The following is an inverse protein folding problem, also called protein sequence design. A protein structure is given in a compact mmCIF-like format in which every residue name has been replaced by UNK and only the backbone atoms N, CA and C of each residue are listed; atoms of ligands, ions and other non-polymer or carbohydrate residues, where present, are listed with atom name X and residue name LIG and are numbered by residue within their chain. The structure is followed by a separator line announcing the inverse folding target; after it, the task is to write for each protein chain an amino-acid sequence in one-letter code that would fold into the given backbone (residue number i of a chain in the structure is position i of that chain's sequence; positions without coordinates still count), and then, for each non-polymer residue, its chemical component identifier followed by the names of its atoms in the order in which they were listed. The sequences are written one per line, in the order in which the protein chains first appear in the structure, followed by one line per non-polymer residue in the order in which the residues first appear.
data_IF_315686465300
#
_entry.id   IF_315686465300
#
_cell.length_a   1.000
_cell.length_b   1.000
_cell.length_c   1.000
_cell.angle_alpha   90.00
_cell.angle_beta   90.00
_cell.angle_gamma   90.00
#
_symmetry.space_group_name_H-M   'P 1'
#
loop_
_entity.id
_entity.type
_entity.pdbx_description
1 polymer ?
#
# COMPACT_ATOMS: atom_id res chain seq x y z
N UNK A 1 14.16 6.18 -21.79
CA UNK A 1 14.74 5.65 -20.28
C UNK A 1 14.94 6.54 -19.04
N UNK A 2 14.63 8.09 -19.57
CA UNK A 2 15.00 8.80 -18.25
C UNK A 2 13.28 8.46 -17.49
N UNK A 3 12.40 8.25 -17.65
CA UNK A 3 11.41 7.72 -17.59
C UNK A 3 11.78 6.30 -15.98
N UNK A 4 12.01 5.56 -16.72
CA UNK A 4 12.52 4.39 -16.04
C UNK A 4 13.88 5.29 -15.05
N UNK A 5 14.71 5.48 -15.22
CA UNK A 5 15.47 6.35 -14.29
C UNK A 5 14.99 6.81 -13.04
N UNK A 6 14.11 7.92 -13.45
CA UNK A 6 13.36 8.53 -12.23
C UNK A 6 12.65 7.62 -11.59
N UNK A 7 11.58 6.26 -12.38
CA UNK A 7 10.78 5.62 -11.24
C UNK A 7 11.87 4.73 -10.61
N UNK A 8 12.90 4.00 -10.59
CA UNK A 8 14.25 3.22 -10.34
C UNK A 8 14.26 4.31 -9.10
N UNK A 9 15.02 5.69 -9.32
CA UNK A 9 15.46 6.54 -8.23
C UNK A 9 14.52 6.67 -7.64
N UNK A 10 13.28 6.91 -8.12
CA UNK A 10 11.95 6.95 -7.03
C UNK A 10 11.99 6.16 -6.62
N UNK A 11 11.91 4.60 -6.78
CA UNK A 11 11.75 3.52 -5.96
C UNK A 11 12.73 3.57 -4.55
N UNK A 12 14.36 3.66 -5.13
CA UNK A 12 15.45 4.00 -4.34
C UNK A 12 15.16 4.98 -2.98
N UNK A 13 14.67 5.65 -3.19
CA UNK A 13 14.24 6.78 -2.52
C UNK A 13 12.96 6.95 -1.53
N UNK A 14 11.72 6.24 -2.47
CA UNK A 14 9.98 5.73 -1.72
C UNK A 14 10.29 4.69 -1.67
N UNK A 15 11.70 3.79 -0.96
CA UNK A 15 11.65 2.73 -0.48
C UNK A 15 11.23 2.77 1.35
N UNK A 16 10.37 3.44 1.80
CA UNK A 16 9.22 2.85 2.79
C UNK A 16 8.83 1.55 2.40
N UNK A 17 9.76 0.63 3.58
CA UNK A 17 9.41 -0.42 3.27
C UNK A 17 7.93 -0.78 3.64
N UNK A 18 7.21 -0.32 4.47
CA UNK A 18 5.61 -0.37 4.34
C UNK A 18 4.87 -0.59 3.11
N UNK A 19 5.20 0.81 2.36
CA UNK A 19 4.55 0.41 1.05
C UNK A 19 5.02 -0.42 0.18
N UNK A 20 6.17 -0.89 0.02
CA UNK A 20 6.96 -1.74 -0.86
C UNK A 20 6.43 -3.47 0.06
N UNK A 21 6.24 -3.85 1.37
CA UNK A 21 5.88 -4.54 1.63
C UNK A 21 3.89 -4.95 1.65
N UNK A 22 3.50 -3.97 1.70
CA UNK A 22 2.09 -3.83 1.05
C UNK A 22 1.55 -3.89 0.07
N UNK A 23 2.17 -3.34 -1.01
CA UNK A 23 2.09 -3.54 -2.54
C UNK A 23 2.81 -4.95 -2.65
N UNK A 24 3.96 -5.17 -2.40
CA UNK A 24 4.34 -6.77 -2.70
C UNK A 24 3.31 -7.73 -2.30
N UNK A 25 2.55 -7.98 -1.00
CA UNK A 25 1.99 -8.58 -0.15
C UNK A 25 0.37 -8.57 -1.45
N UNK A 26 -0.14 -7.39 -1.53
CA UNK A 26 -1.49 -7.42 -2.37
C UNK A 26 -1.04 -7.96 -3.74
N UNK A 27 0.17 -7.76 -4.60
CA UNK A 27 0.74 -8.39 -5.89
C UNK A 27 1.11 -9.72 -5.76
N UNK A 28 1.35 -10.03 -4.35
CA UNK A 28 1.63 -11.66 -4.28
C UNK A 28 -0.52 -12.35 -3.88
N UNK A 29 -0.75 -11.77 -3.73
CA UNK A 29 -2.26 -11.89 -3.20
C UNK A 29 -2.40 -12.24 -4.52
N UNK A 30 -2.64 -11.17 -5.47
CA UNK A 30 -3.53 -10.96 -6.72
C UNK A 30 -2.49 -11.88 -7.45
N UNK A 31 -1.49 -12.39 -7.62
CA UNK A 31 -0.76 -13.44 -8.63
C UNK A 31 -1.02 -14.93 -7.92
N UNK A 32 -1.38 -14.92 -6.78
CA UNK A 32 -1.60 -16.58 -6.41
C UNK A 32 -3.38 -16.93 -6.62
N UNK A 33 -4.28 -15.69 -6.69
CA UNK A 33 -5.76 -15.72 -6.55
C UNK A 33 -5.63 -16.22 -8.29
N UNK A 34 -4.69 -15.02 -8.97
CA UNK A 34 -5.08 -15.26 -10.16
C UNK A 34 -4.26 -16.70 -10.81
N UNK A 35 -3.59 -17.43 -10.21
CA UNK A 35 -3.03 -18.91 -10.75
C UNK A 35 -3.85 -19.84 -10.33
N UNK A 36 -4.92 -19.58 -8.85
CA UNK A 36 -5.65 -20.66 -8.34
C UNK A 36 -7.17 -20.65 -9.86
N UNK A 37 -7.33 -19.41 -10.53
CA UNK A 37 -8.20 -19.45 -11.16
C UNK A 37 -8.02 -20.06 -12.72
N UNK A 38 -6.68 -20.15 -12.75
CA UNK A 38 -6.28 -20.56 -14.07
C UNK A 38 -6.44 -22.15 -14.17
N UNK A 39 -6.50 -23.05 -12.90
CA UNK A 39 -6.44 -24.07 -13.52
C UNK A 39 -6.71 -25.16 -12.20
N UNK A 40 -7.83 -25.57 -11.99
CA UNK A 40 -8.21 -26.98 -11.19
C UNK A 40 -6.89 -28.29 -12.11
N UNK A 41 -6.15 -27.71 -13.10
CA UNK A 41 -5.75 -29.21 -13.90
C UNK A 41 -4.17 -29.34 -14.02
N UNK A 42 -3.00 -27.95 -13.44
CA UNK A 42 -1.79 -28.08 -13.63
C UNK A 42 -0.93 -27.85 -12.42
N UNK A 43 -0.43 -28.80 -11.36
CA UNK A 43 -0.02 -28.82 -10.27
C UNK A 43 1.49 -28.14 -10.39
N UNK A 44 2.00 -27.80 -11.95
CA UNK A 44 2.98 -26.81 -12.28
C UNK A 44 2.46 -25.20 -11.81
N UNK A 45 1.35 -24.60 -12.22
CA UNK A 45 1.21 -23.31 -12.15
C UNK A 45 0.90 -23.26 -10.36
N UNK A 46 0.61 -23.81 -9.34
CA UNK A 46 0.30 -24.06 -8.01
C UNK A 46 2.13 -24.05 -7.66
N UNK A 47 2.95 -24.52 -8.17
CA UNK A 47 4.40 -24.86 -7.53
C UNK A 47 4.83 -23.65 -8.13
N UNK A 48 5.04 -22.95 -9.20
CA UNK A 48 4.97 -21.56 -9.83
C UNK A 48 4.21 -20.63 -9.08
N UNK A 49 3.59 -20.21 -8.56
CA UNK A 49 2.82 -19.31 -7.66
C UNK A 49 3.49 -19.40 -6.45
N UNK A 50 3.66 -20.08 -5.84
CA UNK A 50 4.11 -20.96 -4.19
C UNK A 50 5.78 -20.18 -4.79
N UNK A 51 6.58 -20.60 -5.76
CA UNK A 51 7.55 -20.62 -5.71
C UNK A 51 7.95 -18.62 -5.77
N UNK A 52 7.19 -17.93 -6.52
CA UNK A 52 6.78 -16.69 -7.22
C UNK A 52 6.69 -15.85 -5.74
N UNK A 53 5.83 -16.21 -4.83
CA UNK A 53 5.56 -16.15 -3.40
C UNK A 53 6.48 -16.23 -2.36
N UNK A 54 7.19 -17.21 -2.58
CA UNK A 54 8.61 -17.25 -1.83
C UNK A 54 9.49 -16.52 -2.01
N UNK A 55 10.28 -16.14 -3.30
CA UNK A 55 11.26 -15.16 -4.30
C UNK A 55 10.66 -13.75 -3.72
N UNK A 56 9.83 -13.59 -3.96
CA UNK A 56 9.40 -11.91 -3.50
C UNK A 56 9.55 -11.58 -2.18
N UNK A 57 8.73 -12.90 -0.98
CA UNK A 57 9.18 -12.53 0.23
C UNK A 57 10.56 -12.51 0.78
N UNK A 58 11.12 -13.54 -0.06
CA UNK A 58 12.87 -13.85 0.14
C UNK A 58 12.93 -11.57 -0.32
N UNK A 59 13.12 -11.52 -0.78
CA UNK A 59 13.10 -10.19 -1.36
C UNK A 59 13.25 -9.29 -0.54
N UNK A 60 11.98 -9.10 -0.09
CA UNK A 60 11.24 -8.31 0.90
C UNK A 60 11.92 -8.09 2.25
N UNK A 61 12.48 -9.51 2.43
CA UNK A 61 13.44 -9.65 3.71
C UNK A 61 14.76 -9.22 3.53
N UNK A 62 15.53 -9.15 2.26
CA UNK A 62 16.79 -8.62 2.00
C UNK A 62 16.68 -7.43 1.76
N UNK A 63 15.29 -6.82 1.10
CA UNK A 63 15.47 -5.21 1.25
C UNK A 63 15.24 -4.88 2.61
N UNK A 64 14.23 -5.18 3.58
CA UNK A 64 14.29 -4.79 4.95
C UNK A 64 15.80 -5.06 6.08
N UNK A 65 16.08 -6.06 5.72
CA UNK A 65 17.77 -6.21 6.33
C UNK A 65 18.70 -4.81 5.83
N UNK A 66 18.68 -4.70 4.45
CA UNK A 66 19.50 -3.76 3.60
C UNK A 66 19.22 -2.41 4.58
N UNK A 67 17.78 -2.07 4.94
CA UNK A 67 17.40 -0.44 5.56
C UNK A 67 17.76 -0.61 7.12
N UNK A 68 17.34 -1.69 7.48
CA UNK A 68 18.10 -1.60 9.39
C UNK A 68 19.40 -1.93 9.15
N UNK A 69 20.19 -2.23 8.53
CA UNK A 69 21.81 -2.17 8.08
C UNK A 69 21.87 -0.41 7.98
N UNK A 70 21.19 -0.11 6.75
CA UNK A 70 21.86 1.58 6.87
C UNK A 70 21.21 2.52 7.69
N UNK A 71 20.14 2.19 8.61
CA UNK A 71 19.78 2.95 9.89
C UNK A 71 20.42 2.05 11.13
N UNK A 72 21.07 1.22 11.33
CA UNK A 72 22.05 1.20 12.36
C UNK A 72 23.48 1.78 12.17
N UNK A 73 23.86 1.93 10.62
CA UNK A 73 24.97 3.02 10.38
C UNK A 73 24.98 4.20 10.40
N UNK A 74 23.65 4.81 10.23
CA UNK A 74 23.36 6.36 10.45
C UNK A 74 23.35 6.98 12.09
N UNK A 75 22.87 5.75 12.86
CA UNK A 75 22.73 5.49 14.13
C UNK A 75 23.55 5.76 14.95
N UNK A 76 24.83 5.34 14.33
CA UNK A 76 26.03 5.21 14.82
C UNK A 76 27.08 5.94 14.43
N UNK A 77 26.61 6.91 13.32
CA UNK A 77 27.39 8.06 12.68
C UNK A 77 27.03 9.26 13.46
N UNK A 78 28.16 10.05 14.07
CA UNK A 78 28.14 11.31 14.32
C UNK A 78 28.02 12.37 13.71
N UNK A 79 26.92 12.48 12.50
CA UNK A 79 26.86 13.22 11.93
C UNK A 79 25.92 15.11 12.45
N UNK A 80 26.55 16.34 11.90
CA UNK A 80 25.88 17.23 12.33
C UNK A 80 24.70 18.03 12.02
N UNK A 81 23.71 16.53 11.15
CA UNK A 81 22.46 16.81 10.94
C UNK A 81 21.21 17.13 11.93
N UNK A 82 20.75 18.32 12.26
CA UNK A 82 19.78 18.45 12.96
C UNK A 82 18.23 18.25 12.25
N UNK A 83 17.48 18.13 12.55
CA UNK A 83 16.02 18.09 12.64
C UNK A 83 15.04 18.74 13.26
N UNK A 84 14.20 19.64 12.67
CA UNK A 84 13.64 20.52 13.77
C UNK A 84 12.09 19.68 13.88
N UNK A 85 11.52 19.35 14.74
CA UNK A 85 10.45 18.64 14.95
C UNK A 85 8.68 19.71 15.27
N UNK A 86 8.14 19.58 14.18
CA UNK A 86 6.82 19.80 14.56
C UNK A 86 6.04 19.43 14.65
N UNK A 87 5.18 19.57 15.68
CA UNK A 87 3.83 19.07 15.83
C UNK A 87 2.13 20.13 15.92
N UNK A 88 1.81 19.54 15.38
CA UNK A 88 0.55 20.68 14.50
C UNK A 88 0.83 21.93 14.29
N UNK A 89 1.62 22.26 13.54
CA UNK A 89 2.29 23.33 13.73
C UNK A 89 3.03 24.18 14.39
N UNK A 90 3.35 23.69 15.34
CA UNK A 90 4.22 24.06 16.63
C UNK A 90 5.50 23.15 16.73
N UNK A 91 6.60 24.49 16.71
CA UNK A 91 7.71 23.45 16.82
C UNK A 91 8.12 23.17 17.89
N UNK A 92 8.25 21.64 18.58
CA UNK A 92 8.47 21.23 19.87
C UNK A 92 10.00 21.40 20.05
N UNK A 93 10.98 21.22 19.23
CA UNK A 93 12.06 20.64 19.45
C UNK A 93 12.84 20.42 18.28
N UNK A 94 14.71 19.86 18.66
CA UNK A 94 14.95 19.36 17.71
C UNK A 94 15.47 17.84 18.07
N UNK A 95 15.98 16.87 17.17
CA UNK A 95 16.31 15.54 17.26
C UNK A 95 17.67 15.50 15.96
N UNK A 96 18.63 14.75 16.81
CA UNK A 96 20.14 14.89 15.56
C UNK A 96 19.43 13.35 14.76
N UNK A 97 20.33 13.49 13.47
CA UNK A 97 19.68 12.67 12.42
C UNK A 97 20.23 11.15 12.84
N UNK A 98 21.10 11.18 13.97
CA UNK A 98 21.64 9.27 14.57
C UNK A 98 20.19 9.29 15.37
N UNK A 99 19.79 10.23 16.27
CA UNK A 99 18.55 10.20 17.43
C UNK A 99 17.38 9.54 16.31
N UNK A 100 17.20 9.84 15.43
CA UNK A 100 16.00 9.76 14.67
C UNK A 100 16.17 8.60 13.91
N UNK A 101 16.94 7.95 13.02
CA UNK A 101 17.76 7.11 12.62
C UNK A 101 17.65 5.53 13.87
N UNK A 102 17.95 5.86 14.57
CA UNK A 102 18.26 5.11 15.63
C UNK A 102 16.32 4.54 16.35
N UNK A 103 15.60 5.55 16.25
CA UNK A 103 14.18 5.49 16.47
C UNK A 103 13.79 4.68 15.12
N UNK A 104 13.56 5.28 14.28
CA UNK A 104 13.39 4.40 13.05
C UNK A 104 14.11 2.74 13.06
N UNK A 105 15.27 2.55 13.65
CA UNK A 105 15.49 1.50 13.48
C UNK A 105 14.63 0.53 14.06
N UNK A 106 14.74 1.16 16.25
CA UNK A 106 13.99 0.28 16.68
C UNK A 106 12.18 0.24 16.29
N UNK A 107 11.87 0.79 15.59
CA UNK A 107 10.31 0.69 15.31
C UNK A 107 10.20 -0.60 13.97
N UNK A 108 11.51 -0.36 12.67
CA UNK A 108 11.14 -1.41 12.21
C UNK A 108 11.75 -2.53 12.24
N UNK A 109 11.97 -2.84 13.24
CA UNK A 109 12.44 -3.88 14.05
C UNK A 109 11.92 -4.75 14.87
N UNK A 110 10.40 -4.08 15.41
CA UNK A 110 9.63 -4.35 16.01
C UNK A 110 8.48 -4.84 15.12
N UNK A 111 8.35 -6.60 15.12
CA UNK A 111 7.62 -7.74 15.09
C UNK A 111 5.95 -7.40 14.96
N UNK A 112 5.96 -7.04 15.76
CA UNK A 112 4.01 -6.33 16.48
C UNK A 112 3.75 -5.30 15.41
N UNK A 113 4.87 -4.41 15.55
CA UNK A 113 4.06 -3.26 14.13
C UNK A 113 3.83 -4.23 12.75
N UNK A 114 5.01 -4.69 12.58
CA UNK A 114 3.85 -5.75 11.40
C UNK A 114 3.10 -6.40 10.75
N UNK A 115 2.57 -7.01 12.55
CA UNK A 115 1.50 -7.42 12.10
C UNK A 115 0.25 -6.56 12.51
N UNK A 116 0.42 -5.53 13.21
CA UNK A 116 -0.28 -4.78 12.97
C UNK A 116 -0.79 -3.71 11.67
N UNK A 117 0.22 -3.85 10.73
CA UNK A 117 0.21 -3.21 9.63
C UNK A 117 -0.51 -4.07 8.99
N UNK A 118 -0.34 -5.68 9.25
CA UNK A 118 -0.82 -6.66 8.15
C UNK A 118 -2.67 -6.40 8.57
N UNK A 119 -3.01 -6.29 9.39
CA UNK A 119 -4.23 -6.47 10.13
C UNK A 119 -4.81 -5.27 9.72
N UNK A 120 -4.52 -3.99 9.79
CA UNK A 120 -4.70 -2.81 9.14
C UNK A 120 -5.01 -3.09 7.35
N UNK A 121 -4.08 -3.99 6.92
CA UNK A 121 -4.15 -3.95 5.68
C UNK A 121 -5.42 -4.96 5.25
N UNK A 122 -5.77 -6.01 6.20
CA UNK A 122 -6.94 -6.96 6.01
C UNK A 122 -8.31 -6.46 6.17
N UNK A 123 -7.99 -5.40 7.32
CA UNK A 123 -9.36 -4.47 7.53
C UNK A 123 -9.55 -3.82 6.44
N UNK A 124 -8.89 -2.85 5.91
CA UNK A 124 -8.76 -2.25 4.30
C UNK A 124 -9.68 -3.40 3.38
N UNK A 125 -9.11 -4.29 3.04
CA UNK A 125 -9.51 -5.32 2.42
C UNK A 125 -11.17 -5.72 2.77
N UNK A 126 -11.31 -6.03 4.07
CA UNK A 126 -12.85 -6.51 4.61
C UNK A 126 -13.56 -4.84 4.48
N UNK A 127 -13.41 -3.65 4.12
CA UNK A 127 -13.90 -2.62 4.57
C UNK A 127 -14.65 -2.40 2.34
N UNK A 128 -13.66 -2.48 1.82
CA UNK A 128 -13.56 -2.66 0.10
C UNK A 128 -14.44 -3.68 -0.35
N UNK A 129 -14.13 -5.12 0.54
CA UNK A 129 -15.53 -6.04 0.36
C UNK A 129 -16.62 -5.76 0.25
N UNK A 130 -17.14 -4.91 1.43
CA UNK A 130 -18.44 -4.70 1.80
C UNK A 130 -18.52 -3.75 1.20
N UNK A 131 -17.95 -2.49 0.90
CA UNK A 131 -18.60 -1.43 0.04
C UNK A 131 -18.65 -2.18 -1.52
N UNK A 132 -17.97 -2.95 -2.28
CA UNK A 132 -18.31 -3.74 -3.47
C UNK A 132 -19.59 -4.59 -3.42
N UNK A 133 -19.60 -5.30 -2.29
CA UNK A 133 -20.91 -6.10 -2.51
C UNK A 133 -22.14 -5.05 -2.23
N UNK A 134 -21.88 -3.98 -1.57
CA UNK A 134 -23.29 -2.74 -1.40
C UNK A 134 -23.10 -2.50 -2.70
N UNK A 135 -22.12 -2.14 -3.61
CA UNK A 135 -22.24 -1.83 -4.60
C UNK A 135 -22.96 -2.58 -6.25
N UNK A 136 -22.92 -3.82 -5.86
CA UNK A 136 -23.30 -4.87 -6.77
C UNK A 136 -24.38 -4.76 -7.52
N UNK A 137 -25.73 -4.50 -6.60
CA UNK A 137 -26.71 -4.38 -7.44
C UNK A 137 -27.10 -2.95 -7.95
N UNK A 138 -26.24 -2.11 -7.73
CA UNK A 138 -26.33 -1.18 -8.49
C UNK A 138 -26.02 -1.03 -9.86
N UNK A 139 -24.55 -1.72 -9.79
CA UNK A 139 -23.94 -2.27 -10.64
C UNK A 139 -24.40 -3.03 -11.91
N UNK A 140 -24.84 -4.10 -11.45
CA UNK A 140 -25.97 -4.67 -12.12
C UNK A 140 -27.11 -4.39 -12.80
N UNK A 141 -28.04 -3.31 -12.06
CA UNK A 141 -29.14 -2.68 -12.73
C UNK A 141 -28.36 -1.58 -13.90
N UNK A 142 -27.41 -1.04 -13.30
CA UNK A 142 -26.80 0.33 -14.16
C UNK A 142 -26.50 -0.46 -15.25
N UNK A 143 -25.47 -1.98 -15.62
CA UNK A 143 -25.03 -2.99 -16.29
C UNK A 143 -26.39 -3.13 -17.54
N UNK A 144 -28.04 -3.77 -17.05
CA UNK A 144 -28.64 -4.26 -17.06
C UNK A 144 -28.99 -2.90 -18.10
N UNK A 145 -29.44 -2.08 -17.58
CA UNK A 145 -29.83 -0.87 -18.40
C UNK A 145 -28.90 -0.27 -19.68
N UNK A 146 -27.36 -0.51 -19.57
CA UNK A 146 -26.72 -0.21 -20.23
C UNK A 146 -26.53 -0.68 -21.82
N UNK A 147 -26.91 -2.29 -21.37
CA UNK A 147 -26.92 -3.46 -21.95
C UNK A 147 -28.40 -3.32 -23.27
N UNK A 148 -29.32 -2.82 -22.59
CA UNK A 148 -30.89 -2.61 -23.04
C UNK A 148 -30.77 -1.88 -24.04
N UNK A 149 -29.72 -0.39 -23.72
CA UNK A 149 -30.06 0.48 -24.46
C UNK A 149 -28.97 0.25 -25.96
N UNK A 150 -27.55 -0.51 -25.25
CA UNK A 150 -26.68 -0.15 -26.29
C UNK A 150 -26.54 -1.73 -27.10
N UNK A 151 -27.11 -2.79 -26.64
CA UNK A 151 -27.00 -3.94 -27.16
C UNK A 151 -28.02 -4.70 -26.94
N UNK A 152 -29.05 -4.61 -27.09
CA UNK A 152 -30.91 -5.11 -27.03
C UNK A 152 -30.28 -6.60 -27.45
N UNK A 153 -30.04 -7.18 -28.63
CA UNK A 153 -29.67 -8.72 -28.41
C UNK A 153 -29.22 -9.45 -27.31
N UNK A 154 -28.16 -8.81 -26.71
CA UNK A 154 -27.20 -9.44 -26.00
C UNK A 154 -28.06 -9.69 -24.47
N UNK A 155 -28.59 -8.77 -24.30
CA UNK A 155 -29.87 -9.36 -22.70
C UNK A 155 -30.53 -10.36 -23.37
N UNK A 156 -31.48 -10.43 -24.60
CA UNK A 156 -31.95 -11.32 -24.95
C UNK A 156 -31.65 -12.96 -24.68
N UNK A 157 -30.49 -12.82 -25.30
CA UNK A 157 -29.50 -13.59 -25.42
C UNK A 157 -29.08 -14.41 -24.06
N UNK A 158 -28.67 -13.70 -23.34
CA UNK A 158 -28.63 -13.80 -21.70
C UNK A 158 -29.56 -14.55 -21.15
N UNK A 159 -30.82 -13.66 -21.10
CA UNK A 159 -32.29 -14.23 -20.65
C UNK A 159 -32.59 -16.04 -21.12
N UNK A 160 -31.96 -15.82 -22.56
CA UNK A 160 -32.57 -17.47 -23.12
C UNK A 160 -31.60 -18.48 -22.63
N UNK A 161 -30.26 -18.26 -22.45
CA UNK A 161 -29.24 -18.89 -22.23
C UNK A 161 -29.32 -19.24 -20.61
N UNK A 162 -29.91 -18.52 -19.91
CA UNK A 162 -30.27 -18.26 -18.03
C UNK A 162 -31.17 -19.43 -17.95
N UNK A 163 -32.48 -19.19 -19.06
CA UNK A 163 -33.54 -20.06 -19.36
C UNK A 163 -33.46 -21.58 -19.17
N UNK A 164 -32.20 -21.83 -19.93
CA UNK A 164 -32.18 -23.09 -20.13
C UNK A 164 -31.03 -23.84 -19.75
N UNK A 165 -30.08 -23.01 -18.48
CA UNK A 165 -29.00 -23.44 -18.21
C UNK A 165 -29.32 -24.72 -17.34
N UNK A 166 -28.39 -25.70 -17.20
CA UNK A 166 -28.43 -26.50 -15.90
C UNK A 166 -28.24 -25.87 -13.98
N UNK A 167 -28.99 -26.15 -13.40
CA UNK A 167 -28.07 -26.16 -11.96
C UNK A 167 -26.86 -25.97 -11.75
N UNK A 168 -25.79 -27.63 -12.19
CA UNK A 168 -24.18 -27.23 -12.73
C UNK A 168 -23.73 -26.28 -13.18
N UNK A 169 -24.31 -25.72 -14.53
CA UNK A 169 -23.61 -24.21 -15.28
C UNK A 169 -24.00 -23.08 -14.48
N UNK A 170 -25.12 -22.97 -13.61
CA UNK A 170 -25.09 -21.86 -13.36
C UNK A 170 -24.09 -21.61 -12.03
N UNK A 171 -24.17 -22.59 -11.41
CA UNK A 171 -23.11 -22.84 -9.84
C UNK A 171 -21.83 -22.44 -10.69
N UNK A 172 -21.01 -23.34 -11.62
CA UNK A 172 -20.06 -22.98 -12.28
C UNK A 172 -19.88 -21.30 -13.16
N UNK A 173 -21.22 -20.75 -13.31
CA UNK A 173 -21.08 -19.27 -13.91
C UNK A 173 -20.58 -18.39 -12.35
N UNK A 174 -21.74 -18.54 -11.45
CA UNK A 174 -21.32 -17.98 -10.29
C UNK A 174 -20.12 -18.38 -9.57
N UNK A 175 -19.32 -19.25 -9.39
CA UNK A 175 -18.31 -19.13 -9.10
C UNK A 175 -16.95 -18.73 -10.02
N UNK A 176 -17.12 -18.44 -11.10
CA UNK A 176 -16.60 -17.41 -12.15
C UNK A 176 -16.62 -16.06 -12.13
N UNK A 177 -17.85 -16.13 -11.98
CA UNK A 177 -18.33 -14.01 -11.48
C UNK A 177 -17.72 -14.04 -9.72
N UNK A 178 -17.50 -15.10 -9.05
CA UNK A 178 -17.06 -14.23 -7.82
C UNK A 178 -15.87 -14.50 -8.10
N UNK A 179 -15.20 -14.91 -8.76
CA UNK A 179 -13.66 -15.02 -8.86
C UNK A 179 -13.03 -13.66 -9.56
N UNK A 180 -13.75 -13.65 -10.79
CA UNK A 180 -13.86 -11.88 -11.50
C UNK A 180 -13.77 -10.55 -10.39
N UNK A 181 -14.63 -11.06 -9.69
CA UNK A 181 -15.02 -10.07 -8.39
C UNK A 181 -13.73 -9.53 -7.76
N UNK A 182 -13.77 -10.85 -6.97
CA UNK A 182 -12.22 -11.51 -6.03
C UNK A 182 -11.07 -10.40 -6.74
N UNK A 183 -10.86 -11.04 -8.15
CA UNK A 183 -9.63 -10.28 -9.21
C UNK A 183 -9.68 -8.78 -9.26
N UNK A 184 -10.95 -8.38 -9.59
CA UNK A 184 -10.94 -6.86 -9.37
C UNK A 184 -10.62 -6.26 -8.12
N UNK A 185 -11.06 -6.77 -7.00
CA UNK A 185 -10.89 -6.23 -5.82
C UNK A 185 -9.82 -6.24 -5.22
N UNK A 186 -8.87 -7.00 -5.79
CA UNK A 186 -7.12 -6.93 -4.82
C UNK A 186 -6.72 -6.19 -6.28
N UNK A 187 -6.95 -5.85 -7.26
CA UNK A 187 -6.25 -4.93 -8.20
C UNK A 187 -6.65 -3.69 -7.63
N UNK A 188 -8.39 -3.31 -7.40
CA UNK A 188 -8.62 -2.40 -6.77
C UNK A 188 -7.75 -2.04 -5.36
N UNK A 189 -7.41 -2.55 -4.59
CA UNK A 189 -6.62 -2.27 -3.71
C UNK A 189 -5.28 -2.52 -4.08
N UNK A 190 -4.24 -2.58 -4.97
CA UNK A 190 -3.17 -2.54 -5.10
C UNK A 190 -3.26 -1.64 -5.81
N UNK A 191 -4.35 -0.62 -6.88
CA UNK A 191 -4.19 0.72 -7.48
C UNK A 191 -4.27 1.37 -6.30
N UNK A 192 -5.47 1.28 -5.74
CA UNK A 192 -5.40 2.28 -4.22
C UNK A 192 -3.90 2.73 -3.23
N UNK A 193 -3.53 1.34 -3.84
CA UNK A 193 -2.70 1.49 -2.46
C UNK A 193 -1.05 2.30 -3.09
N UNK A 194 -1.05 2.20 -4.72
CA UNK A 194 -0.20 2.63 -5.63
C UNK A 194 0.18 3.94 -5.64
N UNK A 195 -1.33 4.35 -6.01
CA UNK A 195 -2.05 5.63 -6.42
C UNK A 195 -2.14 6.72 -5.30
N UNK A 196 -1.81 6.34 -4.13
CA UNK A 196 -2.71 7.07 -2.60
C UNK A 196 -1.14 8.43 -2.52
N UNK A 197 -0.88 9.00 -3.44
CA UNK A 197 0.02 10.04 -3.47
C UNK A 197 -0.45 11.30 -4.19
N UNK A 198 -1.23 10.89 -4.83
CA UNK A 198 -2.00 12.71 -5.67
C UNK A 198 -3.20 12.56 -6.14
N UNK A 199 -3.76 11.40 -5.97
CA UNK A 199 -5.55 11.64 -6.42
C UNK A 199 -6.80 11.19 -5.52
N UNK A 200 -5.50 9.83 -4.68
CA UNK A 200 -6.63 9.31 -3.60
C UNK A 200 -6.50 9.40 -2.30
N UNK A 201 -6.27 10.33 -1.38
CA UNK A 201 -5.97 10.44 0.07
C UNK A 201 -6.33 9.00 0.59
N UNK A 202 -6.03 7.89 0.51
CA UNK A 202 -6.44 6.69 1.09
C UNK A 202 -5.25 6.65 2.30
N UNK A 203 -5.48 7.32 3.18
CA UNK A 203 -4.73 7.47 4.28
C UNK A 203 -5.23 6.13 4.71
N UNK A 204 -3.95 4.82 4.44
CA UNK A 204 -3.46 3.81 4.86
C UNK A 204 -2.33 4.74 5.85
N UNK A 205 -3.27 4.48 7.53
CA UNK A 205 -2.57 4.88 8.55
C UNK A 205 -1.58 4.06 8.96
N UNK A 206 -0.18 4.23 8.47
CA UNK A 206 1.05 3.39 8.78
C UNK A 206 1.13 3.34 10.37
N UNK A 207 0.93 2.08 10.34
CA UNK A 207 1.48 1.88 12.15
C UNK A 207 2.51 2.06 12.51
N UNK A 208 3.57 2.13 11.50
CA UNK A 208 5.07 2.06 12.07
C UNK A 208 4.88 4.01 12.08
N UNK A 209 4.50 4.51 10.88
CA UNK A 209 4.36 6.31 11.01
C UNK A 209 3.90 7.13 12.54
N UNK A 210 2.68 5.79 12.92
CA UNK A 210 2.37 6.02 14.23
C UNK A 210 3.33 6.19 15.20
N UNK A 211 3.94 4.98 15.13
CA UNK A 211 5.07 4.31 15.95
C UNK A 211 6.52 5.08 16.23
N UNK A 212 6.62 5.63 14.81
CA UNK A 212 8.26 6.59 15.03
C UNK A 212 6.86 8.25 15.71
N UNK A 213 6.02 8.67 15.09
CA UNK A 213 5.63 9.83 15.96
C UNK A 213 5.64 9.47 17.24
N UNK A 214 5.20 8.57 17.80
CA UNK A 214 4.82 8.19 19.56
C UNK A 214 5.98 8.25 19.72
N UNK A 215 7.33 7.61 19.10
CA UNK A 215 8.43 7.61 19.84
C UNK A 215 9.35 8.90 20.32
N UNK A 216 9.16 9.77 18.69
CA UNK A 216 9.27 10.82 18.77
C UNK A 216 9.11 11.84 20.12
N UNK A 217 7.73 11.70 19.99
CA UNK A 217 7.30 12.34 20.73
C UNK A 217 7.57 12.63 22.38
N UNK A 218 7.51 10.80 23.29
CA UNK A 218 8.04 10.65 23.64
C UNK A 218 9.19 10.74 24.04
N UNK A 219 10.42 10.89 23.52
CA UNK A 219 11.90 11.61 23.63
C UNK A 219 12.08 12.93 23.52
N UNK A 220 11.02 13.65 23.36
CA UNK A 220 10.66 15.45 23.40
C UNK A 220 9.84 15.97 24.50
N UNK A 221 9.31 14.88 25.25
CA UNK A 221 8.56 15.04 26.45
C UNK A 221 6.91 15.58 25.64
N UNK A 222 6.79 15.56 24.32
CA UNK A 222 5.36 16.05 23.95
C UNK A 222 4.60 15.35 24.15
N UNK A 223 3.27 15.98 25.23
CA UNK A 223 1.78 15.03 25.15
C UNK A 223 0.83 14.95 24.16
N UNK A 224 0.96 16.20 22.94
CA UNK A 224 0.13 16.11 21.97
C UNK A 224 0.31 15.26 21.24
N UNK A 225 -1.12 15.00 20.48
CA UNK A 225 -1.65 14.03 19.47
C UNK A 225 -1.57 15.10 18.48
N UNK A 226 -1.16 14.18 17.06
CA UNK A 226 -1.07 14.95 15.78
C UNK A 226 -0.21 14.63 14.83
N UNK A 227 0.27 15.22 13.94
CA UNK A 227 0.81 15.12 12.88
C UNK A 227 2.27 15.31 13.37
N UNK A 228 3.51 14.69 12.82
CA UNK A 228 4.74 15.07 12.88
C UNK A 228 5.16 15.78 11.72
N UNK A 229 5.93 16.75 11.84
CA UNK A 229 6.82 16.97 10.63
C UNK A 229 8.17 17.50 11.28
N UNK A 230 9.33 17.02 10.08
CA UNK A 230 10.76 17.21 10.46
C UNK A 230 11.01 18.11 9.43
N UNK A 231 11.32 19.59 9.56
CA UNK A 231 12.29 20.32 8.53
C UNK A 231 13.74 20.41 9.06
N UNK A 232 14.75 20.77 7.95
CA UNK A 232 15.78 21.26 8.69
C UNK A 232 15.53 22.44 7.52
N UNK A 233 16.62 23.75 8.07
CA UNK A 233 16.93 24.71 7.21
C UNK A 233 18.22 24.34 6.64
N UNK A 234 18.55 24.31 5.56
CA UNK A 234 19.56 24.06 4.78
C UNK A 234 20.02 25.25 3.92
N UNK A 235 20.96 26.07 3.86
CA UNK A 235 21.51 27.23 3.12
C UNK A 235 20.26 28.57 3.05
N UNK A 236 20.04 28.61 4.04
CA UNK A 236 18.75 29.56 3.75
C UNK A 236 17.73 29.23 3.17
N UNK A 237 17.13 27.92 2.90
CA UNK A 237 16.24 27.24 2.74
C UNK A 237 15.68 26.24 3.09
N UNK A 238 14.09 26.53 3.59
CA UNK A 238 13.15 26.11 4.46
C UNK A 238 12.95 24.80 3.70
N UNK A 239 13.66 23.43 4.08
CA UNK A 239 13.82 21.86 3.79
C UNK A 239 12.55 21.33 4.31
N UNK A 240 11.27 21.72 4.68
CA UNK A 240 10.12 20.87 5.53
C UNK A 240 10.32 19.20 4.72
N UNK A 241 10.65 18.58 5.48
CA UNK A 241 10.75 17.35 4.92
C UNK A 241 8.78 16.26 5.53
N UNK A 242 7.78 16.73 4.70
CA UNK A 242 7.06 16.08 5.55
C UNK A 242 7.16 14.46 4.96
N UNK A 243 6.51 13.80 5.81
CA UNK A 243 6.62 12.14 5.58
C UNK A 243 5.67 11.32 5.01
N UNK A 244 4.72 12.43 4.64
CA UNK A 244 3.45 12.02 3.84
C UNK A 244 3.36 12.98 2.53
N UNK A 245 4.39 14.00 2.22
CA UNK A 245 4.94 14.68 0.60
C UNK A 245 5.97 14.73 0.38
N UNK A 246 6.43 13.26 0.57
CA UNK A 246 7.11 12.91 -0.28
C UNK A 246 7.45 13.41 -2.04
N UNK A 247 6.22 14.64 -2.53
CA UNK A 247 6.27 15.31 -3.46
C UNK A 247 6.40 16.82 -3.55
N UNK A 248 6.75 17.34 -2.01
CA UNK A 248 7.17 18.30 -2.11
C UNK A 248 8.69 18.82 -2.33
N UNK A 249 9.15 18.65 -4.00
CA UNK A 249 9.88 19.12 -4.73
C UNK A 249 10.03 21.44 -3.69
N UNK A 250 11.01 21.53 -3.41
CA UNK A 250 11.47 22.96 -3.57
C UNK A 250 10.68 23.62 -4.14
N UNK A 251 9.21 24.42 -3.02
CA UNK A 251 8.86 25.36 -3.62
C UNK A 251 9.56 26.65 -2.90
N UNK A 252 10.46 26.85 -3.63
CA UNK A 252 11.09 28.42 -3.16
C UNK A 252 9.84 29.44 -3.67
N UNK A 253 9.83 29.62 -2.60
CA UNK A 253 9.08 30.73 -2.37
C UNK A 253 10.44 31.98 -2.44
N UNK A 254 10.16 32.41 -4.11
CA UNK A 254 10.29 33.67 -4.25
C UNK A 254 9.64 34.69 -3.82
#
# INVERSE_FOLDING_TARGET
MKFLSNVVARFRADANSHVFCVVIAALLGTIFLFFMQLGHHSRLLHIGAGALAGFIGSLAALFRERYLNSLAGRSNENRPIEWDVTVNSVTVGRISDSEYAAVRYYVFRDNRIWFAQLLAGVKNFWILAKETVLALPTALVLGAVALALFAPSEIISICTTMAHASPDQLSASVSHAVWVWMTLLVVGVTLRTCVSGRFFKVNLNSQFDKAIALAIRRRLGVAAEGDIWLSRIQDGRDMTFYEDDRWAFARGKS
#
